data_IF_054834602856
#
_entry.id   IF_054834602856
#
_cell.length_a   1.000
_cell.length_b   1.000
_cell.length_c   1.000
_cell.angle_alpha   90.00
_cell.angle_beta   90.00
_cell.angle_gamma   90.00
#
_symmetry.space_group_name_H-M   'P 1'
#
loop_
_entity.id
_entity.type
_entity.pdbx_description
1 polymer ?
#
# COMPACT_ATOMS: atom_id res chain seq x y z
N UNK A 1 -5.56 -1.78 -31.60
CA UNK A 1 -5.09 -0.58 -30.98
C UNK A 1 -5.04 0.31 -30.43
N UNK A 2 -4.30 1.43 -29.69
CA UNK A 2 -4.08 1.84 -28.47
C UNK A 2 -5.46 2.78 -28.21
N UNK A 3 -6.37 2.70 -27.06
CA UNK A 3 -7.31 3.56 -27.47
C UNK A 3 -7.04 4.68 -26.66
N UNK A 4 -7.14 5.73 -26.92
CA UNK A 4 -6.89 7.40 -27.04
C UNK A 4 -8.70 8.30 -26.68
N UNK A 5 -8.37 9.07 -25.75
CA UNK A 5 -9.61 10.06 -25.36
C UNK A 5 -8.77 11.49 -25.67
N UNK A 6 -10.00 11.91 -26.66
CA UNK A 6 -9.56 13.32 -27.45
C UNK A 6 -9.84 14.65 -25.85
N UNK A 7 -9.24 15.41 -25.53
CA UNK A 7 -9.53 16.69 -24.81
C UNK A 7 -9.41 17.82 -25.67
N UNK A 8 -10.41 18.38 -25.80
CA UNK A 8 -10.58 19.62 -26.25
C UNK A 8 -10.47 21.03 -25.89
N UNK A 9 -9.45 22.09 -25.68
CA UNK A 9 -9.16 23.35 -24.95
C UNK A 9 -8.91 24.15 -25.82
N UNK A 10 -10.00 25.32 -25.91
CA UNK A 10 -9.65 26.20 -26.83
C UNK A 10 -9.72 26.16 -28.12
N UNK A 11 -10.52 25.28 -28.61
CA UNK A 11 -10.49 24.56 -30.06
C UNK A 11 -9.07 23.97 -30.77
N UNK A 12 -8.10 23.58 -29.70
CA UNK A 12 -7.09 22.48 -29.91
C UNK A 12 -7.30 21.23 -28.98
N UNK A 13 -6.96 20.31 -29.95
CA UNK A 13 -7.35 19.14 -29.75
C UNK A 13 -6.43 18.20 -29.23
N UNK A 14 -6.01 17.32 -28.07
CA UNK A 14 -5.30 16.56 -27.70
C UNK A 14 -5.44 15.37 -27.46
N UNK A 15 -4.43 14.54 -28.09
CA UNK A 15 -4.89 13.14 -27.73
C UNK A 15 -3.87 12.51 -26.64
N UNK A 16 -4.71 11.93 -25.71
CA UNK A 16 -4.32 11.59 -24.70
C UNK A 16 -4.51 9.72 -24.43
N UNK A 17 -3.76 9.03 -24.09
CA UNK A 17 -3.70 7.81 -23.93
C UNK A 17 -4.65 7.17 -23.12
N UNK A 18 -5.44 5.74 -23.12
CA UNK A 18 -6.34 5.52 -22.09
C UNK A 18 -5.32 4.08 -22.07
N UNK A 19 -5.56 4.14 -20.23
CA UNK A 19 -5.12 2.68 -19.98
C UNK A 19 -6.42 2.19 -19.46
N UNK A 20 -6.53 0.82 -19.26
CA UNK A 20 -7.54 -0.31 -18.93
C UNK A 20 -6.88 -1.03 -17.83
N UNK A 21 -7.40 -0.86 -16.36
CA UNK A 21 -7.20 -2.18 -15.46
C UNK A 21 -7.94 -3.18 -15.67
N UNK A 22 -7.32 -4.25 -14.95
CA UNK A 22 -7.48 -5.77 -14.77
C UNK A 22 -9.29 -5.63 -14.75
N UNK A 23 -9.78 -5.13 -13.95
CA UNK A 23 -11.66 -4.79 -13.61
C UNK A 23 -12.17 -4.08 -14.47
N UNK A 24 -11.69 -3.74 -15.58
CA UNK A 24 -12.19 -2.82 -16.72
C UNK A 24 -12.40 -1.61 -16.10
N UNK A 25 -11.41 -0.39 -15.34
CA UNK A 25 -11.53 0.85 -15.02
C UNK A 25 -10.94 1.14 -16.15
N UNK A 26 -11.02 2.48 -16.65
CA UNK A 26 -10.83 3.23 -17.59
C UNK A 26 -9.96 4.69 -17.24
N UNK A 27 -8.69 4.83 -17.14
CA UNK A 27 -7.94 5.88 -16.81
C UNK A 27 -7.45 6.47 -18.22
N UNK A 28 -7.46 7.92 -17.98
CA UNK A 28 -6.84 8.72 -19.02
C UNK A 28 -5.20 9.18 -18.35
N UNK A 29 -4.47 8.76 -19.43
CA UNK A 29 -2.79 9.46 -19.21
C UNK A 29 -2.82 10.61 -19.40
N UNK A 30 -2.78 11.62 -17.99
CA UNK A 30 -2.31 12.47 -18.14
C UNK A 30 -1.14 13.34 -17.95
N UNK A 31 0.06 12.46 -17.70
CA UNK A 31 1.28 12.98 -17.46
C UNK A 31 2.40 13.88 -18.52
N UNK A 32 1.88 13.65 -19.73
CA UNK A 32 2.37 14.22 -20.83
C UNK A 32 0.83 16.21 -20.95
N UNK A 33 0.17 16.12 -19.91
CA UNK A 33 -1.06 17.05 -20.08
C UNK A 33 -0.74 18.47 -20.11
N UNK A 34 0.41 18.72 -19.14
CA UNK A 34 1.00 20.19 -18.69
C UNK A 34 1.78 20.73 -19.84
N UNK A 35 2.84 19.90 -20.42
CA UNK A 35 3.97 19.55 -21.44
C UNK A 35 3.10 20.02 -23.05
N UNK A 36 2.15 19.48 -23.17
CA UNK A 36 1.59 19.47 -24.38
C UNK A 36 0.53 20.26 -24.66
N UNK A 37 0.31 21.31 -23.48
CA UNK A 37 -1.17 22.09 -23.84
C UNK A 37 -0.20 23.88 -23.24
N UNK A 38 1.51 23.39 -23.01
CA UNK A 38 1.56 24.66 -22.64
C UNK A 38 1.09 25.76 -21.38
N UNK A 39 1.01 24.34 -20.29
CA UNK A 39 0.63 24.85 -18.92
C UNK A 39 -0.71 24.49 -18.22
N UNK A 40 -1.65 23.87 -18.97
CA UNK A 40 -2.75 23.35 -18.63
C UNK A 40 -2.50 22.70 -17.66
N UNK A 41 -3.05 22.52 -16.07
CA UNK A 41 -3.43 21.00 -15.38
C UNK A 41 -4.48 20.67 -15.47
N UNK A 42 -4.97 19.72 -14.46
CA UNK A 42 -6.35 19.34 -13.85
C UNK A 42 -6.52 20.36 -12.23
N UNK A 43 -7.79 19.93 -12.02
CA UNK A 43 -7.48 20.51 -10.54
C UNK A 43 -9.21 19.70 -9.99
N UNK A 44 -8.52 18.64 -9.68
CA UNK A 44 -8.93 17.93 -8.47
C UNK A 44 -9.26 17.65 -6.83
N UNK A 45 -9.22 18.50 -5.91
CA UNK A 45 -9.05 18.43 -4.09
C UNK A 45 -10.03 17.45 -4.27
N UNK A 46 -8.61 16.80 -3.38
CA UNK A 46 -9.13 15.32 -2.70
C UNK A 46 -8.65 14.64 -3.45
N UNK A 47 -7.88 14.79 -4.73
CA UNK A 47 -7.95 13.53 -5.30
C UNK A 47 -8.73 12.58 -5.91
N UNK A 48 -10.19 13.04 -5.87
CA UNK A 48 -11.20 12.03 -5.93
C UNK A 48 -11.47 11.00 -7.17
N UNK A 49 -10.57 12.25 -8.54
CA UNK A 49 -11.02 11.75 -9.94
C UNK A 49 -9.89 10.91 -10.59
N UNK A 50 -8.48 11.35 -9.44
CA UNK A 50 -7.38 10.92 -9.75
C UNK A 50 -6.85 9.59 -9.50
N UNK A 51 -6.47 8.51 -10.26
CA UNK A 51 -5.68 7.64 -9.85
C UNK A 51 -4.37 7.92 -9.99
N UNK A 52 -3.48 7.76 -8.74
CA UNK A 52 -1.97 8.41 -8.55
C UNK A 52 -1.16 6.93 -8.97
N UNK A 53 -1.44 6.05 -8.91
CA UNK A 53 -0.38 4.81 -9.19
C UNK A 53 -1.18 3.06 -9.73
N UNK A 54 -0.44 2.70 -10.51
CA UNK A 54 -0.70 1.30 -10.55
C UNK A 54 -0.70 0.39 -9.09
N UNK A 55 -1.66 -0.30 -8.87
CA UNK A 55 -1.93 -1.27 -7.75
C UNK A 55 -2.20 -2.72 -7.98
N UNK A 56 -1.93 -3.64 -7.49
CA UNK A 56 -2.14 -5.02 -7.73
C UNK A 56 -2.69 -5.54 -6.57
N UNK A 57 -2.61 -4.75 -5.30
CA UNK A 57 -3.13 -5.38 -4.03
C UNK A 57 -4.51 -5.24 -3.75
N UNK A 58 -5.29 -4.04 -3.59
CA UNK A 58 -6.65 -4.21 -3.38
C UNK A 58 -7.45 -3.40 -4.25
N UNK A 59 -9.00 -4.05 -4.53
CA UNK A 59 -9.20 -3.72 -5.49
C UNK A 59 -10.80 -4.08 -5.08
N UNK A 60 -11.52 -1.93 -4.97
CA UNK A 60 -12.64 -2.15 -4.69
C UNK A 60 -13.56 -1.29 -5.49
N UNK A 61 -14.76 -1.85 -5.76
CA UNK A 61 -16.41 -1.55 -5.67
C UNK A 61 -17.36 -1.16 -5.13
N UNK A 62 -17.38 0.15 -4.52
CA UNK A 62 -18.39 0.57 -3.19
C UNK A 62 -20.07 0.53 -3.73
N UNK A 63 -19.81 0.97 -5.07
CA UNK A 63 -21.12 0.66 -5.41
C UNK A 63 -21.51 -0.28 -5.36
N UNK A 64 -20.76 -1.35 -5.84
CA UNK A 64 -21.06 -2.92 -6.17
C UNK A 64 -21.23 -3.82 -4.73
N UNK A 65 -20.64 -3.02 -3.85
CA UNK A 65 -20.16 -3.42 -3.00
C UNK A 65 -19.07 -4.83 -2.62
N UNK A 66 -18.04 -4.69 -3.24
CA UNK A 66 -16.91 -5.53 -3.48
C UNK A 66 -15.74 -4.79 -3.31
N UNK A 67 -15.09 -5.89 -2.16
CA UNK A 67 -13.65 -5.60 -1.84
C UNK A 67 -12.91 -7.08 -2.19
N UNK A 68 -11.73 -6.66 -2.72
CA UNK A 68 -10.91 -7.95 -2.91
C UNK A 68 -9.43 -7.84 -2.68
N UNK A 69 -8.51 -8.98 -1.89
CA UNK A 69 -7.07 -8.46 -1.71
C UNK A 69 -6.72 -9.76 -2.68
N UNK A 70 -6.19 -9.05 -3.42
CA UNK A 70 -4.87 -9.76 -4.64
C UNK A 70 -5.81 -10.93 -5.08
N UNK A 71 -6.98 -10.20 -5.60
CA UNK A 71 -8.37 -11.20 -6.32
C UNK A 71 -9.12 -11.81 -5.31
N UNK A 72 -8.68 -11.94 -4.48
CA UNK A 72 -9.82 -12.78 -3.27
C UNK A 72 -10.79 -12.43 -2.67
N UNK A 73 -11.88 -12.53 -2.66
CA UNK A 73 -12.80 -11.62 -2.14
C UNK A 73 -12.78 -11.67 -0.43
N UNK A 74 -13.31 -10.40 0.13
CA UNK A 74 -12.54 -10.14 1.97
C UNK A 74 -13.84 -11.03 2.32
N UNK A 75 -15.14 -11.15 2.42
CA UNK A 75 -15.77 -12.80 2.82
C UNK A 75 -14.94 -13.97 2.88
N UNK A 76 -14.48 -14.60 1.88
CA UNK A 76 -13.28 -15.69 1.76
C UNK A 76 -12.40 -15.72 2.83
N UNK A 77 -11.66 -14.26 2.28
CA UNK A 77 -10.61 -14.34 3.67
C UNK A 77 -11.42 -14.37 4.81
N UNK A 78 -12.09 -13.71 5.69
CA UNK A 78 -12.50 -13.55 6.49
C UNK A 78 -13.24 -14.82 7.28
N UNK A 79 -13.34 -15.60 6.63
CA UNK A 79 -13.90 -17.00 6.67
C UNK A 79 -12.97 -18.10 7.02
N UNK A 80 -12.08 -18.09 5.69
CA UNK A 80 -11.23 -19.17 5.65
C UNK A 80 -9.82 -18.74 6.30
N UNK A 81 -9.18 -17.49 6.18
CA UNK A 81 -7.74 -17.04 6.56
C UNK A 81 -7.66 -16.79 7.55
N UNK A 82 -6.55 -16.58 8.31
CA UNK A 82 -5.87 -16.37 9.38
C UNK A 82 -5.17 -15.06 8.98
N UNK A 83 -5.37 -13.77 10.12
CA UNK A 83 -4.41 -12.26 9.69
C UNK A 83 -3.36 -12.78 9.19
N UNK A 84 -2.59 -13.59 9.84
CA UNK A 84 -0.79 -13.88 9.30
C UNK A 84 -0.98 -14.14 7.71
N UNK A 85 -1.99 -14.65 7.33
CA UNK A 85 -2.49 -15.25 5.91
C UNK A 85 -2.44 -14.25 5.18
N UNK A 86 -3.18 -13.96 5.45
CA UNK A 86 -3.77 -11.92 4.52
C UNK A 86 -2.99 -11.07 4.60
N UNK A 87 -1.64 -11.11 5.69
CA UNK A 87 -0.63 -10.29 5.37
C UNK A 87 0.35 -10.92 4.81
N UNK A 88 0.73 -12.16 4.47
CA UNK A 88 1.39 -12.67 4.07
C UNK A 88 1.01 -12.17 2.64
N UNK A 89 -0.10 -12.36 2.23
CA UNK A 89 -1.02 -12.60 0.53
C UNK A 89 -0.50 -10.78 0.36
N UNK A 90 -1.04 -9.76 1.15
CA UNK A 90 -0.51 -8.53 0.98
C UNK A 90 0.87 -8.19 0.52
N UNK A 91 1.56 -9.23 1.15
CA UNK A 91 2.76 -8.41 1.41
C UNK A 91 3.42 -8.72 -0.19
N UNK A 92 3.22 -10.56 0.01
CA UNK A 92 3.61 -11.65 -1.13
C UNK A 92 3.21 -11.57 -2.23
N UNK A 93 2.01 -11.35 -2.27
CA UNK A 93 1.17 -11.55 -3.33
C UNK A 93 0.74 -12.71 -3.77
N UNK A 94 0.49 -13.87 -2.86
CA UNK A 94 0.00 -14.70 -3.27
C UNK A 94 -0.11 -15.51 -1.68
N UNK A 95 -1.18 -16.59 -1.53
CA UNK A 95 -1.12 -17.48 -0.35
C UNK A 95 0.02 -18.33 0.29
N UNK A 96 0.83 -17.93 1.81
CA UNK A 96 1.69 -19.11 1.81
C UNK A 96 0.92 -20.42 2.04
N UNK A 97 1.75 -21.60 1.94
CA UNK A 97 1.77 -22.73 1.64
C UNK A 97 2.02 -22.98 3.13
N UNK A 98 2.13 -24.23 3.75
CA UNK A 98 1.98 -24.82 5.01
C UNK A 98 3.11 -24.23 5.49
N UNK A 99 4.48 -25.19 5.07
CA UNK A 99 5.70 -24.36 5.25
C UNK A 99 6.03 -23.20 5.56
N UNK A 100 5.81 -21.90 4.80
CA UNK A 100 5.72 -20.81 4.41
C UNK A 100 5.24 -20.41 6.13
N UNK A 101 3.88 -20.51 6.04
CA UNK A 101 3.32 -19.56 6.91
C UNK A 101 3.60 -19.89 8.62
N UNK A 102 4.40 -21.26 8.75
CA UNK A 102 4.93 -21.75 9.60
C UNK A 102 6.58 -21.19 9.97
N UNK A 103 7.00 -20.92 8.88
CA UNK A 103 8.30 -19.96 8.71
C UNK A 103 8.11 -18.43 9.06
N UNK A 104 6.97 -18.17 8.67
CA UNK A 104 6.55 -16.54 8.71
C UNK A 104 6.05 -16.64 10.69
N UNK A 105 5.22 -17.62 10.79
CA UNK A 105 4.58 -16.66 12.17
C UNK A 105 5.76 -17.09 12.78
N UNK A 106 6.88 -18.22 13.30
CA UNK A 106 8.00 -18.25 13.81
C UNK A 106 8.59 -17.12 14.15
N UNK A 107 9.59 -16.77 12.68
CA UNK A 107 10.26 -15.67 12.62
C UNK A 107 9.36 -14.36 13.29
N UNK A 108 8.50 -14.42 12.89
CA UNK A 108 7.54 -12.75 13.73
C UNK A 108 7.57 -13.03 15.09
N UNK A 109 7.05 -14.16 15.77
CA UNK A 109 7.04 -14.53 16.92
C UNK A 109 8.81 -14.74 17.42
N UNK A 110 9.83 -14.98 17.26
CA UNK A 110 10.83 -14.36 17.37
C UNK A 110 11.43 -12.89 17.65
N UNK A 111 10.76 -12.08 16.81
CA UNK A 111 10.74 -10.88 17.08
C UNK A 111 10.11 -10.16 17.95
N UNK A 112 8.99 -10.50 18.49
CA UNK A 112 7.71 -10.04 19.16
C UNK A 112 8.43 -9.67 20.21
N UNK A 113 9.57 -9.69 20.99
CA UNK A 113 9.91 -8.97 22.18
C UNK A 113 10.32 -7.71 22.02
N UNK A 114 9.77 -7.10 22.67
CA UNK A 114 10.02 -5.35 22.59
C UNK A 114 11.35 -5.32 23.53
N UNK A 115 12.19 -4.46 23.42
CA UNK A 115 13.28 -4.03 24.08
C UNK A 115 13.10 -2.84 25.22
N UNK A 116 14.07 -3.51 26.48
CA UNK A 116 13.79 -2.51 27.17
C UNK A 116 14.09 -1.17 27.40
N UNK A 117 14.55 -0.77 26.74
CA UNK A 117 14.66 0.76 26.36
C UNK A 117 13.26 1.47 25.34
N UNK A 118 12.48 0.63 24.84
CA UNK A 118 11.54 1.14 24.17
C UNK A 118 10.71 1.41 24.98
N UNK A 119 10.45 0.30 26.06
CA UNK A 119 9.00 0.22 27.45
C UNK A 119 10.02 0.93 28.40
N UNK A 120 11.08 1.64 28.53
CA UNK A 120 11.58 3.11 29.10
C UNK A 120 11.13 4.16 28.36
N UNK A 121 10.72 4.16 27.11
CA UNK A 121 10.51 5.47 26.07
C UNK A 121 8.34 5.38 27.06
N UNK A 122 8.03 4.84 26.61
CA UNK A 122 6.50 4.15 26.69
C UNK A 122 6.31 4.69 28.07
N UNK A 123 6.89 4.33 28.90
CA UNK A 123 6.60 4.50 30.50
C UNK A 123 6.60 6.07 30.78
N UNK A 124 7.95 6.64 30.02
CA UNK A 124 8.17 8.12 30.02
C UNK A 124 6.68 8.69 29.96
N UNK A 125 6.26 8.34 28.68
CA UNK A 125 4.87 9.06 28.82
C UNK A 125 4.17 9.38 30.24
N UNK A 126 3.81 10.75 29.86
CA UNK A 126 2.16 10.67 30.87
C UNK A 126 0.98 9.78 30.56
N UNK A 127 0.73 9.23 31.64
CA UNK A 127 -0.46 8.47 31.84
C UNK A 127 -1.18 8.61 31.37
N UNK A 128 -1.89 10.31 30.75
CA UNK A 128 -3.40 10.79 30.05
C UNK A 128 -2.60 10.72 28.78
N UNK A 129 -1.97 10.40 28.13
CA UNK A 129 -1.27 10.24 26.77
C UNK A 129 -2.29 10.35 25.79
N UNK A 130 -2.43 10.14 25.11
CA UNK A 130 -3.25 9.59 23.75
C UNK A 130 -2.76 8.90 23.32
N UNK A 131 -2.93 6.90 23.45
CA UNK A 131 -2.15 5.70 22.59
C UNK A 131 -1.78 6.23 21.32
N UNK A 132 -2.09 7.65 20.09
CA UNK A 132 -1.57 7.41 19.18
C UNK A 132 -0.73 8.09 18.72
N UNK A 133 -0.81 9.30 19.78
CA UNK A 133 0.91 10.00 20.24
C UNK A 133 2.05 9.54 20.76
N UNK A 134 1.59 8.64 21.68
CA UNK A 134 2.73 7.61 22.08
C UNK A 134 3.13 6.74 20.99
N UNK A 135 2.20 5.78 20.13
CA UNK A 135 2.49 4.90 18.85
C UNK A 135 3.60 5.40 17.91
N UNK A 136 2.40 7.05 17.54
CA UNK A 136 3.89 7.70 15.98
C UNK A 136 5.11 7.81 17.06
N UNK A 137 5.29 8.63 18.40
CA UNK A 137 6.52 8.88 18.39
C UNK A 137 7.47 7.73 18.67
N UNK A 138 6.78 6.34 19.64
CA UNK A 138 7.84 5.09 19.16
C UNK A 138 8.22 4.55 18.33
N UNK A 139 7.01 4.71 17.07
CA UNK A 139 7.12 4.22 15.74
C UNK A 139 8.59 5.23 15.20
N UNK A 140 8.32 6.44 15.07
CA UNK A 140 9.93 6.99 14.86
C UNK A 140 10.66 6.78 15.55
N UNK A 141 10.70 6.27 17.15
CA UNK A 141 11.92 6.05 17.63
C UNK A 141 12.40 4.85 17.02
N UNK A 142 12.16 4.03 17.12
CA UNK A 142 12.17 2.70 16.58
C UNK A 142 13.67 2.63 15.16
N UNK A 143 13.55 4.09 14.50
CA UNK A 143 14.44 3.94 13.40
C UNK A 143 15.89 4.39 14.38
N UNK A 144 16.11 4.60 15.46
CA UNK A 144 17.09 4.76 16.24
C UNK A 144 17.61 2.98 16.84
N UNK A 145 16.68 2.67 16.65
CA UNK A 145 17.00 0.95 17.65
C UNK A 145 17.36 0.25 16.16
N UNK A 146 16.71 0.78 15.03
CA UNK A 146 17.16 -0.30 13.43
C UNK A 146 18.18 0.60 12.52
N UNK A 147 19.40 1.30 12.71
CA UNK A 147 19.76 2.26 11.79
C UNK A 147 20.19 1.46 10.30
N UNK A 148 20.12 0.51 10.29
CA UNK A 148 20.42 -0.45 9.30
C UNK A 148 19.67 0.48 8.46
N UNK A 149 20.26 0.12 6.72
CA UNK A 149 19.48 0.25 6.03
C UNK A 149 19.07 -0.40 5.12
N UNK A 150 17.91 -0.97 4.77
CA UNK A 150 17.25 -1.91 4.06
C UNK A 150 17.51 -2.02 2.08
N UNK A 151 18.35 -2.85 2.06
CA UNK A 151 18.30 -3.03 0.56
C UNK A 151 17.08 -3.33 -0.55
N UNK A 152 16.18 -2.42 -0.80
CA UNK A 152 15.04 -3.21 -1.66
C UNK A 152 15.19 -3.76 -2.44
N UNK A 153 16.43 -3.73 -3.30
CA UNK A 153 16.49 -4.63 -4.33
C UNK A 153 17.16 -6.56 -3.55
N UNK A 154 17.00 -6.51 -2.18
CA UNK A 154 17.35 -7.86 -1.81
C UNK A 154 16.35 -8.66 -1.38
N UNK A 155 15.58 -9.29 -1.80
CA UNK A 155 14.62 -10.25 -1.34
C UNK A 155 14.76 -10.66 0.08
N UNK A 156 15.83 -10.93 1.03
CA UNK A 156 16.78 -11.66 2.09
C UNK A 156 16.59 -10.01 2.83
N UNK A 157 16.57 -8.92 2.47
CA UNK A 157 17.08 -7.57 3.45
C UNK A 157 15.74 -7.35 3.31
N UNK A 158 14.95 -7.36 2.42
CA UNK A 158 12.99 -6.92 2.54
C UNK A 158 12.15 -7.81 3.02
N UNK A 159 12.49 -9.55 3.64
CA UNK A 159 11.72 -10.38 4.30
C UNK A 159 12.02 -10.27 5.93
N UNK A 160 13.80 -9.81 5.94
CA UNK A 160 14.21 -9.75 7.13
C UNK A 160 13.66 -8.52 7.73
N UNK A 161 13.46 -7.06 6.76
CA UNK A 161 12.92 -5.66 7.12
C UNK A 161 11.24 -6.20 7.47
N UNK A 162 10.79 -7.36 7.08
CA UNK A 162 9.44 -7.23 7.22
C UNK A 162 9.01 -8.83 8.89
N UNK A 163 9.76 -9.35 9.17
CA UNK A 163 9.51 -9.93 10.15
C UNK A 163 10.37 -9.44 11.27
N UNK A 164 11.25 -8.16 11.23
CA UNK A 164 11.34 -7.59 12.64
C UNK A 164 10.69 -6.52 13.01
#
# INVERSE_FOLDING_TARGET
>A
MSKTATLEINNEKYELPVMVGTENEVAIDISSLRTSTKGVITLDPGYKNTGSCESAITFLDGEKGILRYRGYAIEELADKADFLEVAYLLIFGELPNTEQLGKFQTDIKKHSVVDDDVKKIVDAFPKSAHPMGVLSSLTSALTAFNPSSVNVNSEEDMYNAIVR
#
